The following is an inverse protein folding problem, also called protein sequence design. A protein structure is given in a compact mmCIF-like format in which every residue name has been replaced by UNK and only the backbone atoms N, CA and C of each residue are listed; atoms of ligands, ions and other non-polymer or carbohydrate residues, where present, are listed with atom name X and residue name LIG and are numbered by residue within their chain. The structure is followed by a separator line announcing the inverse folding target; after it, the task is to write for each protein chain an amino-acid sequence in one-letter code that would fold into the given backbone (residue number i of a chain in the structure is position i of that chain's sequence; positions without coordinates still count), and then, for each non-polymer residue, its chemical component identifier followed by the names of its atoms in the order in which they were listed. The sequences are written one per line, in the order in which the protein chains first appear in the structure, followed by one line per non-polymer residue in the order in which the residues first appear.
data_IF_757757582517
#
_entry.id   IF_757757582517
#
_cell.length_a   1.000
_cell.length_b   1.000
_cell.length_c   1.000
_cell.angle_alpha   90.00
_cell.angle_beta   90.00
_cell.angle_gamma   90.00
#
_symmetry.space_group_name_H-M   'P 1'
#
loop_
_entity.id
_entity.type
_entity.pdbx_description
1 polymer ?
#
# COMPACT_ATOMS: atom_id res chain seq x y z
N UNK A 1 -21.68 -35.80 38.54
CA UNK A 1 -22.68 -34.73 37.14
C UNK A 1 -21.37 -33.90 36.78
N UNK A 2 -20.28 -33.71 35.79
CA UNK A 2 -19.47 -32.81 35.55
C UNK A 2 -19.40 -32.63 34.65
N UNK A 3 -20.43 -32.82 33.41
CA UNK A 3 -20.11 -32.29 32.27
C UNK A 3 -21.10 -30.86 31.43
N UNK A 4 -21.23 -30.04 32.64
CA UNK A 4 -21.59 -28.70 31.87
C UNK A 4 -20.63 -28.07 31.78
N UNK A 5 -19.29 -28.14 32.38
CA UNK A 5 -18.51 -27.04 32.35
C UNK A 5 -17.80 -26.67 30.82
N UNK A 6 -17.61 -27.48 30.09
CA UNK A 6 -17.15 -27.33 28.77
C UNK A 6 -17.99 -26.54 28.02
N UNK A 7 -19.20 -26.57 27.84
CA UNK A 7 -20.17 -25.63 26.61
C UNK A 7 -19.79 -24.18 27.50
N UNK A 8 -19.28 -23.38 27.91
CA UNK A 8 -19.43 -21.96 28.58
C UNK A 8 -17.96 -21.59 27.71
N UNK A 9 -16.91 -22.40 27.60
CA UNK A 9 -15.94 -22.45 27.65
C UNK A 9 -15.24 -21.61 25.86
N UNK A 10 -16.31 -22.11 24.81
CA UNK A 10 -16.00 -22.12 23.48
C UNK A 10 -16.42 -20.79 22.65
N UNK A 11 -17.58 -19.79 23.22
CA UNK A 11 -17.99 -18.86 22.97
C UNK A 11 -16.73 -17.63 23.03
N UNK A 12 -16.35 -17.76 24.52
CA UNK A 12 -14.88 -16.99 25.42
C UNK A 12 -13.70 -17.63 23.97
N UNK A 13 -13.27 -18.24 23.87
CA UNK A 13 -12.42 -18.71 22.38
C UNK A 13 -12.46 -17.86 21.59
N UNK A 14 -13.23 -18.19 21.11
CA UNK A 14 -13.80 -17.60 20.11
C UNK A 14 -13.95 -16.49 19.67
N UNK A 15 -14.54 -15.29 20.68
CA UNK A 15 -14.08 -14.00 21.10
C UNK A 15 -12.79 -13.78 21.58
N UNK A 16 -11.96 -14.07 21.71
CA UNK A 16 -10.44 -13.82 22.18
C UNK A 16 -9.65 -14.60 20.72
N UNK A 17 -10.13 -15.29 20.01
CA UNK A 17 -9.24 -15.69 18.44
C UNK A 17 -9.98 -14.25 17.47
N UNK A 18 -10.99 -13.93 17.29
CA UNK A 18 -11.36 -12.76 16.85
C UNK A 18 -10.72 -11.37 16.84
N UNK A 19 -10.78 -10.95 18.18
CA UNK A 19 -10.60 -9.77 18.88
C UNK A 19 -8.63 -9.67 18.45
N UNK A 20 -7.72 -10.95 18.63
CA UNK A 20 -6.67 -10.97 18.07
C UNK A 20 -6.70 -10.61 16.74
N UNK A 21 -7.46 -11.62 15.93
CA UNK A 21 -7.22 -11.21 14.56
C UNK A 21 -7.60 -9.39 14.01
N UNK A 22 -8.86 -8.84 14.81
CA UNK A 22 -8.70 -7.54 14.29
C UNK A 22 -7.87 -6.70 14.93
N UNK A 23 -7.51 -7.10 16.08
CA UNK A 23 -6.03 -6.06 16.36
C UNK A 23 -5.16 -6.04 15.87
N UNK A 24 -4.50 -7.40 15.24
CA UNK A 24 -3.23 -7.64 14.33
C UNK A 24 -3.62 -7.20 12.67
N UNK A 25 -4.71 -7.23 12.38
CA UNK A 25 -5.04 -6.46 10.91
C UNK A 25 -5.31 -5.59 11.22
N UNK A 26 -5.93 -4.56 12.16
CA UNK A 26 -5.38 -3.12 12.78
C UNK A 26 -4.32 -2.43 12.88
N UNK A 27 -3.45 -3.37 13.64
CA UNK A 27 -1.82 -2.95 13.31
C UNK A 27 -1.23 -3.40 12.15
N UNK A 28 -1.54 -4.34 11.17
CA UNK A 28 -0.92 -4.15 9.87
C UNK A 28 -1.72 -3.41 9.06
N UNK A 29 -2.72 -2.74 8.83
CA UNK A 29 -3.57 -1.79 7.91
C UNK A 29 -3.04 -0.38 8.35
N UNK A 30 -2.88 -0.15 10.03
CA UNK A 30 -2.14 1.27 10.29
C UNK A 30 -0.58 1.82 10.10
N UNK A 31 0.16 0.10 9.93
CA UNK A 31 1.57 0.28 9.72
C UNK A 31 1.44 0.62 8.31
N UNK A 32 0.73 0.04 7.40
CA UNK A 32 1.23 0.18 5.91
C UNK A 32 0.49 1.37 5.66
N UNK A 33 -0.65 1.39 6.23
CA UNK A 33 -1.19 3.00 5.59
C UNK A 33 -0.46 4.30 6.43
N UNK A 34 0.15 4.29 7.49
CA UNK A 34 0.65 5.49 7.96
C UNK A 34 1.81 5.50 7.42
N UNK A 35 2.59 4.81 6.54
CA UNK A 35 4.26 5.14 5.47
C UNK A 35 3.14 5.65 4.21
N UNK A 36 2.08 5.60 4.02
CA UNK A 36 1.57 6.55 2.72
C UNK A 36 0.75 7.61 3.04
N UNK A 37 -0.18 7.77 4.33
CA UNK A 37 -1.06 8.79 4.72
C UNK A 37 -0.73 9.46 5.55
N UNK A 38 0.29 11.09 4.52
CA UNK A 38 0.20 12.34 5.36
C UNK A 38 -0.36 12.99 3.86
N UNK A 39 -1.72 13.42 3.96
CA UNK A 39 -2.23 14.71 4.09
C UNK A 39 -2.57 14.94 2.76
N UNK A 40 -3.25 13.64 1.91
CA UNK A 40 -3.52 13.76 0.55
C UNK A 40 -5.02 14.49 0.43
N UNK A 41 -6.12 14.61 1.50
CA UNK A 41 -7.23 15.15 1.32
C UNK A 41 -7.40 16.71 1.65
N UNK A 42 -6.55 17.57 1.46
CA UNK A 42 -7.03 19.25 2.20
C UNK A 42 -6.77 20.34 0.77
N UNK A 43 -5.87 19.12 -0.39
CA UNK A 43 -5.64 20.55 -1.93
C UNK A 43 -6.33 20.01 -2.99
N UNK A 44 -6.80 21.07 -3.34
CA UNK A 44 -7.41 20.91 -5.03
C UNK A 44 -6.44 21.41 -5.95
N UNK A 45 -6.46 20.06 -6.44
CA UNK A 45 -4.99 19.73 -7.26
C UNK A 45 -5.42 20.73 -8.86
N UNK A 46 -6.15 21.35 -9.18
CA UNK A 46 -6.28 22.26 -10.09
C UNK A 46 -6.53 23.73 -9.61
N UNK A 47 -6.07 24.02 -8.61
CA UNK A 47 -5.47 25.14 -7.73
C UNK A 47 -4.03 25.36 -8.01
N UNK A 48 -3.11 23.80 -7.80
CA UNK A 48 -2.37 23.84 -7.89
C UNK A 48 -1.53 23.77 -8.74
N UNK A 49 -1.79 22.62 -9.97
CA UNK A 49 -1.50 22.65 -10.79
C UNK A 49 -1.93 22.57 -12.14
N UNK A 50 -1.15 23.51 -13.07
CA UNK A 50 -1.98 23.28 -14.75
C UNK A 50 -1.31 22.40 -15.50
N UNK A 51 -2.48 21.94 -16.30
CA UNK A 51 -2.19 21.08 -17.52
C UNK A 51 -1.63 22.04 -18.63
N UNK A 52 -0.41 21.43 -19.27
CA UNK A 52 -0.03 22.41 -20.19
C UNK A 52 0.11 21.22 -21.56
N UNK A 53 -0.87 20.59 -21.75
CA UNK A 53 -1.72 19.76 -22.59
C UNK A 53 -0.63 18.81 -23.50
N UNK A 54 -0.23 18.30 -24.33
CA UNK A 54 0.61 17.29 -24.93
C UNK A 54 1.84 17.80 -25.43
N UNK A 55 3.00 18.48 -24.05
CA UNK A 55 3.77 19.49 -24.81
C UNK A 55 4.94 18.84 -23.73
N UNK A 56 4.90 17.66 -23.14
CA UNK A 56 6.08 16.68 -22.78
C UNK A 56 6.06 15.71 -23.67
N UNK A 57 7.38 15.15 -23.94
CA UNK A 57 8.00 14.47 -25.15
C UNK A 57 8.92 13.20 -24.31
N UNK A 58 8.30 11.68 -24.31
CA UNK A 58 9.27 10.79 -23.75
C UNK A 58 10.45 10.71 -24.23
N UNK A 59 11.69 11.08 -23.86
CA UNK A 59 12.85 10.72 -24.33
C UNK A 59 13.43 9.14 -24.13
N UNK A 60 13.41 8.93 -22.63
CA UNK A 60 13.43 7.53 -22.43
C UNK A 60 12.41 6.78 -21.32
N UNK A 61 12.50 5.17 -21.27
CA UNK A 61 11.99 4.81 -20.77
C UNK A 61 12.48 3.34 -20.14
N UNK A 62 13.30 4.00 -18.57
CA UNK A 62 13.85 2.32 -17.92
C UNK A 62 12.71 2.08 -16.70
N UNK A 63 12.86 0.56 -17.58
CA UNK A 63 11.86 0.01 -16.59
C UNK A 63 12.59 -1.15 -16.14
N UNK A 64 12.71 -1.38 -14.96
CA UNK A 64 13.25 -2.40 -13.87
C UNK A 64 12.37 -2.92 -12.94
N UNK A 65 12.49 -4.45 -12.34
CA UNK A 65 11.74 -5.18 -11.95
C UNK A 65 12.84 -5.37 -10.66
N UNK A 66 12.02 -5.42 -9.22
CA UNK A 66 12.78 -6.21 -7.94
C UNK A 66 12.02 -7.39 -8.03
N UNK A 67 12.78 -8.80 -7.50
CA UNK A 67 11.49 -9.50 -7.20
C UNK A 67 12.59 -9.88 -5.75
N UNK A 68 11.18 -9.82 -4.43
CA UNK A 68 11.35 -10.39 -3.39
C UNK A 68 10.94 -11.56 -2.77
N UNK A 69 11.16 -12.57 -1.97
CA UNK A 69 10.86 -13.56 -1.46
C UNK A 69 10.31 -13.26 -0.11
N UNK A 70 9.48 -13.56 0.42
CA UNK A 70 9.35 -13.71 1.81
C UNK A 70 8.57 -14.96 2.13
N UNK A 71 8.89 -15.77 3.21
CA UNK A 71 8.40 -16.75 3.91
C UNK A 71 7.23 -16.37 4.96
N UNK A 72 5.98 -16.88 4.61
CA UNK A 72 4.96 -16.45 5.59
C UNK A 72 4.29 -18.19 6.37
N UNK A 73 4.53 -18.10 7.58
CA UNK A 73 4.05 -19.61 8.12
C UNK A 73 2.23 -19.12 8.14
N UNK A 74 1.67 -20.53 7.33
CA UNK A 74 0.30 -20.85 7.43
C UNK A 74 0.15 -21.55 8.56
N UNK A 75 1.13 -22.50 9.21
CA UNK A 75 0.67 -22.88 10.42
C UNK A 75 1.28 -23.55 11.14
N UNK A 76 1.44 -24.51 12.28
CA UNK A 76 2.90 -24.87 13.14
C UNK A 76 3.84 -25.47 12.29
N UNK A 77 2.97 -26.28 11.09
CA UNK A 77 4.17 -27.19 10.66
C UNK A 77 4.42 -26.66 8.98
N UNK A 78 3.29 -25.66 8.44
CA UNK A 78 3.96 -25.18 7.12
C UNK A 78 3.56 -23.76 7.12
N UNK A 79 4.95 -23.60 6.06
CA UNK A 79 5.29 -22.30 5.54
C UNK A 79 5.04 -22.35 4.14
N UNK A 80 4.43 -21.11 3.65
CA UNK A 80 4.18 -20.79 2.07
C UNK A 80 5.61 -19.91 1.77
N UNK A 81 6.13 -19.88 0.84
CA UNK A 81 7.24 -19.39 0.02
C UNK A 81 5.97 -17.93 -1.02
N UNK A 82 6.22 -16.74 -0.34
CA UNK A 82 5.56 -15.29 -1.39
C UNK A 82 6.71 -14.76 -2.19
N UNK A 83 6.11 -14.86 -3.48
CA UNK A 83 7.10 -14.37 -4.00
C UNK A 83 6.32 -12.97 -4.54
N UNK A 84 7.10 -11.52 -4.28
CA UNK A 84 6.85 -10.01 -4.73
C UNK A 84 7.22 -9.39 -6.02
N UNK A 85 6.81 -9.24 -6.78
CA UNK A 85 7.18 -8.48 -8.00
C UNK A 85 7.00 -6.86 -7.69
N UNK A 86 7.83 -6.41 -7.97
CA UNK A 86 7.46 -4.48 -7.94
C UNK A 86 8.08 -4.30 -9.11
N UNK A 87 7.89 -3.24 -10.08
CA UNK A 87 8.01 -2.68 -11.00
C UNK A 87 8.68 -1.45 -10.57
N UNK A 88 9.57 -0.99 -11.36
CA UNK A 88 10.49 0.29 -11.06
C UNK A 88 10.16 1.22 -12.50
N UNK A 89 9.77 1.97 -13.07
CA UNK A 89 9.81 2.80 -13.88
C UNK A 89 10.08 3.91 -13.90
N UNK A 90 10.63 4.06 -14.51
CA UNK A 90 11.49 5.76 -14.84
C UNK A 90 11.34 6.73 -15.70
N UNK A 91 10.52 7.42 -16.38
CA UNK A 91 10.38 8.22 -17.18
C UNK A 91 11.05 9.50 -17.69
N UNK A 92 12.20 9.39 -18.60
CA UNK A 92 12.62 11.20 -18.89
C UNK A 92 12.12 11.49 -20.25
N UNK A 93 11.95 13.00 -19.77
CA UNK A 93 10.85 13.49 -20.39
C UNK A 93 11.55 14.80 -20.90
N UNK A 94 10.96 15.61 -21.96
CA UNK A 94 11.37 16.94 -22.57
C UNK A 94 10.39 17.62 -23.11
N UNK A 95 10.32 18.52 -21.97
CA UNK A 95 9.62 20.02 -22.46
C UNK A 95 10.45 21.02 -23.54
N UNK A 96 9.66 21.12 -24.40
CA UNK A 96 10.03 21.79 -25.75
C UNK A 96 11.27 21.61 -25.78
N UNK A 97 12.11 21.93 -26.53
CA UNK A 97 13.25 22.49 -26.94
C UNK A 97 14.38 22.46 -25.78
N UNK A 98 13.94 23.06 -24.61
CA UNK A 98 15.07 23.62 -23.66
C UNK A 98 15.52 22.65 -22.46
N UNK A 99 15.13 21.22 -22.58
CA UNK A 99 16.03 20.01 -21.37
C UNK A 99 15.13 18.53 -21.24
N UNK A 100 16.48 18.22 -21.25
CA UNK A 100 15.31 16.28 -20.28
C UNK A 100 15.19 16.28 -18.84
N UNK A 101 14.07 15.83 -18.08
CA UNK A 101 14.13 15.60 -16.85
C UNK A 101 13.32 14.42 -16.62
N UNK A 102 13.98 13.54 -15.30
CA UNK A 102 13.56 12.69 -15.16
C UNK A 102 12.41 12.73 -13.81
N UNK A 103 11.84 11.59 -14.19
CA UNK A 103 10.44 11.47 -13.46
C UNK A 103 10.44 11.02 -11.82
N UNK A 104 9.71 11.19 -10.55
CA UNK A 104 10.25 10.24 -10.00
C UNK A 104 9.69 8.96 -10.47
N UNK A 105 10.62 7.72 -9.39
CA UNK A 105 10.42 6.49 -10.26
C UNK A 105 8.94 5.61 -9.38
N UNK A 106 8.01 5.56 -10.47
CA UNK A 106 6.82 4.88 -10.66
C UNK A 106 7.04 3.58 -10.09
N UNK A 107 6.70 2.85 -8.98
CA UNK A 107 6.98 1.62 -8.66
C UNK A 107 5.44 1.06 -8.02
N UNK A 108 4.93 -0.21 -8.98
CA UNK A 108 4.16 -0.47 -8.77
C UNK A 108 3.95 -2.11 -8.34
N UNK A 109 3.05 -2.62 -7.94
CA UNK A 109 3.11 -4.26 -7.22
C UNK A 109 2.57 -4.88 -7.86
N UNK A 110 2.86 -6.02 -8.91
CA UNK A 110 2.32 -7.20 -10.06
C UNK A 110 1.37 -8.04 -9.04
N UNK A 111 0.94 -7.82 -7.77
CA UNK A 111 0.76 -8.54 -6.85
C UNK A 111 1.41 -9.79 -6.06
N UNK A 112 0.83 -10.75 -5.41
CA UNK A 112 1.94 -11.52 -4.46
C UNK A 112 1.42 -13.18 -5.27
N UNK A 113 2.54 -13.92 -5.66
CA UNK A 113 2.40 -15.53 -6.43
C UNK A 113 2.89 -16.38 -5.27
N UNK A 114 1.71 -17.47 -4.30
CA UNK A 114 2.20 -18.20 -3.85
C UNK A 114 2.86 -18.91 -4.78
N UNK A 115 4.25 -19.79 -3.97
CA UNK A 115 4.89 -20.61 -4.56
C UNK A 115 4.64 -21.65 -3.93
N UNK A 116 4.21 -22.74 -4.67
CA UNK A 116 4.18 -24.57 -4.07
C UNK A 116 5.17 -25.05 -3.42
N UNK A 117 5.56 -25.78 -2.14
CA UNK A 117 6.37 -26.33 -1.75
C UNK A 117 7.27 -27.28 -2.54
N UNK A 118 8.41 -26.97 -2.53
CA UNK A 118 9.07 -27.76 -3.81
C UNK A 118 9.43 -27.29 -5.51
N UNK A 119 8.94 -26.35 -5.28
CA UNK A 119 9.27 -25.29 -6.99
C UNK A 119 10.55 -24.56 -6.47
N UNK A 120 11.40 -25.63 -6.07
CA UNK A 120 13.01 -24.98 -6.03
C UNK A 120 13.74 -25.53 -7.26
N UNK A 121 13.30 -25.86 -8.54
CA UNK A 121 14.05 -26.28 -9.70
C UNK A 121 14.30 -24.56 -10.81
N UNK A 122 14.98 -25.37 -11.82
CA UNK A 122 16.01 -23.94 -12.38
C UNK A 122 14.89 -23.52 -13.42
N UNK A 123 14.08 -24.15 -13.50
CA UNK A 123 12.51 -23.80 -14.18
C UNK A 123 12.04 -22.28 -13.84
N UNK A 124 12.02 -21.50 -12.69
CA UNK A 124 11.88 -20.69 -12.32
C UNK A 124 12.47 -19.31 -13.35
N UNK A 125 11.54 -19.37 -14.57
CA UNK A 125 11.56 -18.03 -15.44
C UNK A 125 10.84 -17.14 -14.85
N UNK A 126 11.74 -16.07 -14.45
CA UNK A 126 11.33 -15.31 -13.49
C UNK A 126 9.91 -14.83 -13.52
N UNK A 127 8.95 -15.21 -12.87
CA UNK A 127 7.66 -14.79 -12.85
C UNK A 127 6.99 -13.44 -12.87
N UNK A 128 8.19 -12.23 -12.60
CA UNK A 128 8.13 -10.93 -13.29
C UNK A 128 8.48 -11.00 -14.66
N UNK A 129 9.01 -11.79 -15.43
CA UNK A 129 9.29 -11.94 -16.77
C UNK A 129 8.17 -12.48 -17.62
N UNK A 130 7.36 -12.82 -16.71
CA UNK A 130 5.94 -14.02 -17.44
C UNK A 130 5.50 -12.76 -18.19
N UNK A 131 4.62 -13.32 -19.55
CA UNK A 131 3.80 -12.71 -20.68
C UNK A 131 2.70 -11.60 -20.21
N UNK A 132 2.43 -11.85 -18.89
CA UNK A 132 0.85 -10.97 -18.32
C UNK A 132 2.24 -9.27 -18.33
N UNK A 133 3.23 -9.09 -18.43
CA UNK A 133 4.45 -7.68 -18.47
C UNK A 133 3.73 -7.31 -17.35
N UNK A 134 4.04 -5.89 -17.57
CA UNK A 134 3.92 -4.45 -17.10
C UNK A 134 2.36 -3.90 -16.93
N UNK A 135 1.36 -4.42 -16.34
CA UNK A 135 -0.04 -4.09 -16.42
C UNK A 135 -0.09 -2.74 -15.56
N UNK A 136 0.05 -1.98 -15.16
CA UNK A 136 -0.40 -0.45 -14.85
C UNK A 136 0.39 0.50 -14.57
N UNK A 137 0.64 1.73 -15.59
CA UNK A 137 1.18 2.61 -15.73
C UNK A 137 0.23 3.96 -15.18
N UNK A 138 0.86 4.67 -14.39
CA UNK A 138 -0.01 6.52 -14.39
C UNK A 138 -0.33 7.09 -15.01
N UNK A 139 1.17 7.00 -16.39
CA UNK A 139 0.90 7.99 -17.46
C UNK A 139 0.36 7.45 -18.78
N UNK A 140 0.79 6.17 -18.87
CA UNK A 140 0.16 5.22 -20.63
C UNK A 140 -0.71 4.10 -20.17
N UNK A 141 -1.44 3.55 -20.96
CA UNK A 141 -1.87 2.37 -20.88
C UNK A 141 -0.77 1.27 -21.11
N UNK A 142 -0.02 1.34 -20.19
CA UNK A 142 1.18 0.17 -20.51
C UNK A 142 2.58 1.09 -20.18
N UNK A 143 3.58 0.62 -21.07
CA UNK A 143 4.68 1.74 -21.33
C UNK A 143 4.67 2.74 -22.04
N UNK A 144 4.85 3.61 -21.68
CA UNK A 144 4.85 4.74 -22.91
C UNK A 144 6.02 4.69 -23.55
N UNK A 145 6.07 4.80 -25.58
CA UNK A 145 6.96 4.73 -26.13
C UNK A 145 7.76 5.77 -25.74
N UNK A 146 9.02 5.47 -26.39
CA UNK A 146 10.30 6.86 -26.63
C UNK A 146 9.45 7.83 -28.01
N UNK A 147 9.68 8.79 -27.71
CA UNK A 147 9.55 10.00 -28.66
C UNK A 147 7.72 9.96 -28.87
N UNK A 148 7.06 9.19 -28.10
CA UNK A 148 5.64 9.90 -27.61
C UNK A 148 5.50 11.10 -26.80
N UNK A 149 4.43 12.11 -27.03
CA UNK A 149 3.57 12.97 -26.14
C UNK A 149 2.96 12.89 -25.67
N UNK A 150 2.87 13.20 -24.46
CA UNK A 150 1.88 12.84 -23.39
C UNK A 150 1.58 14.55 -22.73
N UNK A 151 1.03 14.19 -22.24
CA UNK A 151 0.04 15.48 -20.84
C UNK A 151 1.01 15.76 -20.03
N UNK A 152 0.94 16.94 -19.76
CA UNK A 152 2.40 17.45 -18.62
C UNK A 152 1.61 18.73 -18.08
N UNK A 153 2.45 18.73 -16.61
CA UNK A 153 1.62 19.50 -15.29
C UNK A 153 3.05 20.14 -14.69
N UNK A 154 2.54 21.15 -14.69
CA UNK A 154 3.32 22.56 -13.93
C UNK A 154 2.67 23.21 -13.01
N UNK A 155 3.24 23.90 -11.82
CA UNK A 155 2.55 24.54 -10.62
C UNK A 155 2.10 26.17 -10.92
N UNK A 156 1.17 26.36 -10.84
CA UNK A 156 0.77 27.47 -11.37
C UNK A 156 1.31 28.69 -10.54
N UNK A 157 2.24 28.43 -9.44
CA UNK A 157 2.74 29.44 -8.64
C UNK A 157 4.33 28.72 -9.23
N UNK A 158 5.19 29.87 -9.28
CA UNK A 158 6.80 29.68 -9.68
C UNK A 158 6.97 29.06 -8.23
N UNK A 159 7.67 27.90 -8.34
CA UNK A 159 8.07 26.81 -7.39
C UNK A 159 9.94 27.71 -7.28
N UNK A 160 9.88 28.46 -6.48
CA UNK A 160 11.33 28.87 -5.77
C UNK A 160 11.48 28.01 -5.09
N UNK A 161 12.64 26.83 -5.67
CA UNK A 161 12.61 25.53 -4.85
C UNK A 161 12.08 24.09 -5.32
N UNK A 162 12.52 23.17 -4.53
CA UNK A 162 11.27 21.80 -4.91
C UNK A 162 10.11 22.32 -4.19
N UNK A 163 9.41 22.43 -4.51
CA UNK A 163 8.18 22.81 -4.15
C UNK A 163 7.90 22.23 -2.99
N UNK A 164 8.17 22.96 -1.76
CA UNK A 164 8.08 22.69 -0.02
C UNK A 164 6.81 21.90 0.59
N UNK A 165 6.11 21.54 -0.58
CA UNK A 165 4.46 21.23 0.01
C UNK A 165 4.87 20.11 1.10
N UNK A 166 3.71 20.16 1.69
CA UNK A 166 4.14 18.90 3.13
C UNK A 166 3.91 17.50 2.37
N UNK A 167 2.96 17.60 1.17
CA UNK A 167 2.61 16.28 0.32
C UNK A 167 3.76 15.74 -0.30
N UNK A 168 4.12 14.60 -0.52
CA UNK A 168 4.99 13.79 -0.68
C UNK A 168 4.69 13.41 -2.36
N UNK A 169 3.05 13.37 -2.75
CA UNK A 169 2.83 13.61 -4.28
C UNK A 169 3.11 14.86 -5.49
N UNK A 170 3.06 15.84 -4.11
CA UNK A 170 3.24 17.08 -5.30
C UNK A 170 4.83 17.37 -5.37
N UNK A 171 5.87 16.88 -4.69
CA UNK A 171 6.91 16.87 -5.16
C UNK A 171 7.43 16.65 -6.04
N UNK A 172 8.11 17.50 -6.75
CA UNK A 172 8.89 17.59 -8.41
C UNK A 172 10.49 17.12 -8.49
N UNK A 173 10.71 16.46 -8.82
CA UNK A 173 12.34 15.82 -8.90
C UNK A 173 13.21 16.62 -9.60
N UNK A 174 12.81 18.04 -10.03
CA UNK A 174 13.12 18.63 -10.88
C UNK A 174 13.05 20.08 -10.52
N UNK A 175 13.59 21.36 -11.18
CA UNK A 175 13.78 22.47 -10.44
C UNK A 175 12.73 23.41 -11.35
N UNK A 176 12.30 23.31 -12.09
CA UNK A 176 11.14 23.46 -12.89
C UNK A 176 10.24 23.44 -12.70
N UNK A 177 9.68 21.83 -11.68
CA UNK A 177 8.77 21.56 -11.33
C UNK A 177 7.82 21.56 -12.40
N UNK A 178 8.28 20.23 -13.49
CA UNK A 178 7.42 19.58 -14.68
C UNK A 178 6.82 18.60 -13.82
N UNK A 179 6.28 17.66 -14.26
CA UNK A 179 5.33 16.38 -14.07
C UNK A 179 4.68 16.27 -15.11
N UNK A 180 4.42 14.79 -15.65
CA UNK A 180 4.27 13.76 -16.77
C UNK A 180 2.75 13.14 -15.83
N UNK A 181 3.14 13.02 -14.93
CA UNK A 181 1.94 11.76 -14.51
C UNK A 181 1.04 13.37 -13.87
N UNK A 182 -0.36 12.66 -14.57
CA UNK A 182 -1.67 13.20 -13.44
C UNK A 182 -1.35 13.69 -11.67
N UNK A 183 -0.99 14.78 -11.19
CA UNK A 183 -1.07 15.02 -10.16
C UNK A 183 -2.70 14.31 -9.52
N UNK A 184 -3.75 14.77 -10.06
CA UNK A 184 -5.25 14.20 -9.34
C UNK A 184 -5.39 12.50 -9.08
N UNK A 185 -4.36 11.98 -10.05
CA UNK A 185 -4.01 10.49 -10.06
C UNK A 185 -3.47 10.30 -9.07
N UNK A 186 -2.37 10.74 -8.87
CA UNK A 186 -1.64 10.62 -7.98
C UNK A 186 -2.31 11.09 -6.18
N UNK A 187 -2.77 11.94 -6.28
CA UNK A 187 -3.70 12.76 -5.15
C UNK A 187 -4.48 11.14 -4.64
N UNK A 188 -4.99 10.85 -5.48
CA UNK A 188 -5.95 9.73 -5.34
C UNK A 188 -5.41 8.17 -5.42
N UNK A 189 -4.69 7.68 -5.73
CA UNK A 189 -3.60 6.83 -5.25
C UNK A 189 -2.54 7.42 -3.66
N UNK A 190 -2.55 8.10 -3.56
CA UNK A 190 -2.19 8.81 -2.10
C UNK A 190 -2.91 8.68 -1.16
N UNK A 191 -4.90 8.70 -1.26
CA UNK A 191 -5.76 8.80 -0.60
C UNK A 191 -6.21 7.25 -0.05
N UNK A 192 -5.44 6.46 -1.31
CA UNK A 192 -5.97 4.74 -0.99
C UNK A 192 -5.06 4.59 0.13
N UNK A 193 -3.48 4.71 0.54
CA UNK A 193 -3.07 5.04 1.80
C UNK A 193 -3.94 5.47 3.08
N UNK A 194 -3.80 6.57 3.16
CA UNK A 194 -5.29 7.56 3.95
C UNK A 194 -6.20 5.91 4.44
N UNK A 195 -6.61 5.75 3.61
CA UNK A 195 -8.16 4.88 3.69
C UNK A 195 -7.83 3.52 4.66
N UNK A 196 -6.38 2.70 3.51
CA UNK A 196 -6.24 1.71 4.90
C UNK A 196 -5.58 2.16 6.51
N UNK A 197 -4.88 3.44 6.60
CA UNK A 197 -4.74 3.80 7.73
C UNK A 197 -6.16 3.70 8.60
N UNK A 198 -6.66 4.62 8.04
CA UNK A 198 -7.95 4.62 8.94
C UNK A 198 -9.15 3.63 9.01
N UNK A 199 -9.05 2.23 8.24
CA UNK A 199 -9.49 0.91 8.70
C UNK A 199 -8.92 0.75 9.42
N UNK A 200 -7.02 0.60 9.40
CA UNK A 200 -6.45 0.09 10.75
C UNK A 200 -6.81 0.59 12.00
N UNK A 201 -6.97 2.01 12.25
CA UNK A 201 -7.22 2.90 13.52
C UNK A 201 -8.59 1.96 13.63
N UNK A 202 -9.28 2.15 12.80
CA UNK A 202 -11.19 1.42 12.75
C UNK A 202 -10.77 -0.17 13.99
N UNK A 203 -10.09 -0.79 13.05
CA UNK A 203 -10.18 -2.22 13.86
C UNK A 203 -9.39 -2.16 14.85
N UNK A 204 -8.31 -1.25 15.38
CA UNK A 204 -7.48 -1.08 16.65
C UNK A 204 -8.86 -0.99 17.60
N UNK A 205 -9.78 0.02 17.23
CA UNK A 205 -10.83 0.40 18.35
C UNK A 205 -12.07 -0.75 18.87
N UNK A 206 -12.06 -1.21 17.64
CA UNK A 206 -13.13 -2.65 17.94
C UNK A 206 -12.52 -3.12 18.70
N UNK A 207 -11.10 -3.54 18.42
CA UNK A 207 -10.34 -5.06 18.71
C UNK A 207 -10.11 -4.40 20.27
N UNK A 208 -9.36 -3.33 20.77
CA UNK A 208 -9.70 -2.92 21.94
C UNK A 208 -10.97 -2.99 23.10
N UNK A 209 -11.81 -2.46 22.23
CA UNK A 209 -13.69 -2.77 22.77
C UNK A 209 -13.77 -3.99 23.13
N UNK A 210 -13.91 -5.04 22.17
CA UNK A 210 -13.89 -6.05 22.51
C UNK A 210 -13.32 -6.60 23.23
N UNK A 211 -11.31 -6.84 23.51
CA UNK A 211 -11.01 -6.80 24.98
C UNK A 211 -11.13 -6.52 25.97
N UNK A 212 -11.88 -5.26 26.21
CA UNK A 212 -12.60 -5.01 27.46
C UNK A 212 -13.81 -5.60 27.67
N UNK A 213 -14.60 -5.63 27.10
CA UNK A 213 -15.66 -6.26 26.97
C UNK A 213 -15.57 -8.12 27.88
N UNK A 214 -14.52 -8.66 27.18
CA UNK A 214 -14.22 -10.44 26.96
C UNK A 214 -13.68 -9.76 28.86
N UNK A 215 -12.77 -9.26 29.11
CA UNK A 215 -11.89 -9.10 30.46
C UNK A 215 -13.05 -8.79 31.28
N UNK A 216 -14.16 -7.88 31.02
CA UNK A 216 -14.91 -7.32 32.02
C UNK A 216 -15.76 -8.52 32.18
N UNK A 217 -16.23 -9.55 31.28
CA UNK A 217 -17.01 -10.79 31.88
C UNK A 217 -16.75 -11.93 32.49
N UNK A 218 -15.49 -12.17 32.40
CA UNK A 218 -14.36 -13.04 32.58
C UNK A 218 -14.20 -12.74 33.89
N UNK A 219 -13.81 -11.82 34.17
CA UNK A 219 -13.70 -11.26 36.01
C UNK A 219 -15.01 -11.00 36.67
N UNK A 220 -16.43 -10.80 35.77
CA UNK A 220 -17.64 -11.22 36.39
C UNK A 220 -18.25 -12.42 36.47
N UNK A 221 -17.41 -13.36 35.96
CA UNK A 221 -17.68 -14.36 35.77
C UNK A 221 -16.97 -15.65 36.93
N UNK A 222 -15.36 -14.91 37.22
CA UNK A 222 -14.72 -15.28 38.52
C UNK A 222 -14.92 -15.08 39.25
N UNK A 223 -15.67 -13.96 40.01
CA UNK A 223 -16.04 -13.21 40.83
C UNK A 223 -17.39 -13.64 41.33
N UNK A 224 -18.18 -14.30 40.52
CA UNK A 224 -19.06 -15.07 41.21
C UNK A 224 -19.65 -16.53 41.39
N UNK A 225 -18.01 -16.87 41.58
CA UNK A 225 -17.97 -18.63 41.86
C UNK A 225 -18.24 -18.35 43.64
N UNK A 226 -19.25 -19.00 44.05
CA UNK A 226 -19.54 -19.04 45.66
C UNK A 226 -17.83 -19.43 46.02
N UNK A 227 -16.95 -18.83 47.16
CA UNK A 227 -16.37 -19.35 47.57
C UNK A 227 -16.66 -20.94 48.18
N UNK A 228 -15.89 -21.79 47.91
CA UNK A 228 -16.23 -23.03 48.38
C UNK A 228 -15.53 -23.20 49.62
N UNK A 229 -16.12 -22.64 50.13
CA UNK A 229 -16.20 -22.91 52.24
C UNK A 229 -15.91 -24.28 52.13
N UNK A 230 -14.79 -25.18 52.68
CA UNK A 230 -14.43 -26.24 52.99
C UNK A 230 -14.35 -26.31 54.59
#
# INVERSE_FOLDING_TARGET
MAATGLANFFPSIICAVITAALLIAGLICTFTGGSEASTASELDVDEIFLSMGQACRIVSVTHRYDTKRESRSISSDSSETVEFCQDHVVYTFSVSEAGSYAERPQVSSRGEVTIPLGGLGSDMQDRCQGAGGYQKDLVCNGLCQEGQEIECWRPMTSCTGSCETTHAWAKCSNTECYKIIDPKTEQLNAQEGEILQLLGVAFLVIGAGAALCTCGLTWCIIRRQPSFES
#
